data_IF_119526407112
#
_entry.id   IF_119526407112
#
_cell.length_a   1.000
_cell.length_b   1.000
_cell.length_c   1.000
_cell.angle_alpha   90.00
_cell.angle_beta   90.00
_cell.angle_gamma   90.00
#
_symmetry.space_group_name_H-M   'P 1'
#
loop_
_entity.id
_entity.type
_entity.pdbx_description
1 polymer ?
#
# COMPACT_ATOMS: atom_id res chain seq x y z
N UNK A 1 22.88 -2.61 19.68
CA UNK A 1 22.10 -1.45 20.15
C UNK A 1 21.20 -0.54 18.89
N UNK A 2 20.75 -1.61 17.81
CA UNK A 2 20.14 -1.01 16.66
C UNK A 2 18.66 -1.32 17.03
N UNK A 3 18.37 -2.19 18.20
CA UNK A 3 16.79 -3.08 18.17
C UNK A 3 15.87 -2.03 18.89
N UNK A 4 16.64 -1.45 19.80
CA UNK A 4 15.83 -0.82 20.71
C UNK A 4 15.09 0.42 20.00
N UNK A 5 15.41 1.16 19.31
CA UNK A 5 15.37 2.45 18.42
C UNK A 5 13.87 1.94 17.70
N UNK A 6 14.29 0.86 17.32
CA UNK A 6 13.23 -0.27 16.00
C UNK A 6 11.78 -0.72 16.89
N UNK A 7 12.08 -1.16 17.78
CA UNK A 7 10.73 -1.47 18.51
C UNK A 7 10.00 -0.22 18.97
N UNK A 8 10.56 0.59 19.60
CA UNK A 8 10.12 1.96 20.26
C UNK A 8 9.49 3.03 18.95
N UNK A 9 10.10 3.03 17.88
CA UNK A 9 9.58 3.18 16.32
C UNK A 9 8.53 2.68 16.37
N UNK A 10 8.34 1.41 16.12
CA UNK A 10 7.47 0.28 15.83
C UNK A 10 6.01 0.40 16.94
N UNK A 11 6.68 0.90 18.48
CA UNK A 11 5.39 1.04 19.40
C UNK A 11 4.48 2.43 18.92
N UNK A 12 5.13 3.20 18.75
CA UNK A 12 4.72 4.31 18.00
C UNK A 12 4.28 4.79 16.88
N UNK A 13 3.84 3.69 15.95
CA UNK A 13 3.57 4.11 14.43
C UNK A 13 2.15 3.10 14.30
N UNK A 14 0.90 3.20 13.64
CA UNK A 14 -0.62 2.21 13.01
C UNK A 14 -0.06 1.74 12.15
N UNK A 15 -0.32 0.95 12.01
CA UNK A 15 -0.51 0.00 10.94
C UNK A 15 -1.59 -0.14 9.57
N UNK A 16 -1.28 0.13 8.68
CA UNK A 16 -2.61 0.44 8.03
C UNK A 16 -2.38 -0.30 6.39
N UNK A 17 -3.16 -1.64 6.08
CA UNK A 17 -2.84 -2.69 5.09
C UNK A 17 -4.05 -2.76 4.47
N UNK A 18 -3.96 -2.18 2.86
CA UNK A 18 -5.00 -2.25 1.80
C UNK A 18 -4.70 -2.61 0.86
N UNK A 19 -5.66 -3.66 0.35
CA UNK A 19 -5.38 -4.70 -0.64
C UNK A 19 -5.74 -3.11 -2.10
N UNK A 20 -4.72 -3.74 -2.48
CA UNK A 20 -4.72 -2.60 -4.23
C UNK A 20 -4.80 -3.24 -5.55
N UNK A 21 -5.44 -2.39 -6.61
CA UNK A 21 -5.12 -2.84 -8.16
C UNK A 21 -3.68 -2.95 -8.49
N UNK A 22 -3.19 -2.06 -8.29
CA UNK A 22 -1.85 -1.30 -8.38
C UNK A 22 -1.19 -2.25 -8.49
N UNK A 23 0.52 -1.98 -9.29
CA UNK A 23 1.55 -2.86 -9.31
C UNK A 23 2.24 -2.78 -7.46
N UNK A 24 3.04 -3.29 -6.86
CA UNK A 24 3.44 -3.41 -5.93
C UNK A 24 4.99 -2.59 -6.73
N UNK A 25 5.59 -2.25 -7.60
CA UNK A 25 6.91 -1.45 -8.05
C UNK A 25 6.33 0.35 -8.11
N UNK A 26 4.77 0.36 -8.39
CA UNK A 26 3.76 1.43 -8.96
C UNK A 26 3.84 2.21 -7.28
N UNK A 27 3.33 1.07 -6.44
CA UNK A 27 2.98 1.73 -4.94
C UNK A 27 4.42 2.50 -4.89
N UNK A 28 5.38 2.05 -4.47
CA UNK A 28 6.15 2.12 -3.76
C UNK A 28 7.08 3.86 -4.93
N UNK A 29 6.89 3.79 -5.91
CA UNK A 29 7.48 4.88 -7.02
C UNK A 29 6.34 6.24 -6.47
N UNK A 30 5.50 5.94 -6.58
CA UNK A 30 4.35 7.17 -5.90
C UNK A 30 4.65 7.61 -4.84
N UNK A 31 5.30 7.06 -3.63
CA UNK A 31 5.89 7.22 -2.52
C UNK A 31 7.16 8.24 -2.74
N UNK A 32 7.99 7.56 -3.49
CA UNK A 32 9.23 8.10 -3.85
C UNK A 32 9.09 9.39 -4.44
N UNK A 33 8.04 9.77 -5.35
CA UNK A 33 7.83 10.96 -6.25
C UNK A 33 7.56 12.50 -4.82
N UNK A 34 6.67 11.84 -4.19
CA UNK A 34 6.34 12.47 -3.33
C UNK A 34 7.24 12.87 -2.04
N UNK A 35 8.16 11.99 -1.82
CA UNK A 35 9.02 12.48 -1.04
C UNK A 35 10.14 13.06 -1.28
N UNK A 36 10.44 12.79 -2.94
CA UNK A 36 11.31 13.97 -3.48
C UNK A 36 10.91 14.91 -3.92
N UNK A 37 9.46 14.72 -3.68
CA UNK A 37 8.91 17.09 -3.99
C UNK A 37 9.02 17.04 -2.71
N UNK A 38 8.76 16.87 -1.85
CA UNK A 38 8.89 17.18 -0.42
C UNK A 38 10.19 17.56 0.39
N UNK A 39 11.67 16.95 -0.57
CA UNK A 39 12.79 17.21 -0.29
C UNK A 39 12.73 16.17 1.27
N UNK A 40 12.19 14.68 1.19
CA UNK A 40 12.47 13.99 2.11
C UNK A 40 13.71 12.94 1.87
N UNK A 41 14.43 12.81 2.91
CA UNK A 41 15.36 11.74 2.91
C UNK A 41 14.39 10.52 3.03
N UNK A 42 15.04 9.34 2.01
CA UNK A 42 14.17 7.92 2.03
C UNK A 42 15.25 7.22 1.53
N UNK A 43 14.76 5.72 2.57
CA UNK A 43 15.67 4.62 2.23
C UNK A 43 14.94 3.56 2.25
N UNK A 44 15.36 2.26 1.11
CA UNK A 44 14.65 1.77 0.49
C UNK A 44 15.02 0.28 1.20
N UNK A 45 13.83 -0.79 1.30
CA UNK A 45 13.95 -1.85 2.43
C UNK A 45 13.65 -3.01 1.13
N UNK A 46 14.46 -3.94 1.21
CA UNK A 46 14.09 -5.26 0.12
C UNK A 46 13.57 -6.21 1.06
N UNK A 47 12.61 -6.92 1.65
CA UNK A 47 12.24 -7.76 2.10
C UNK A 47 11.79 -9.07 1.76
N UNK A 48 11.35 -10.15 2.36
CA UNK A 48 10.49 -11.41 2.20
C UNK A 48 9.45 -11.54 3.29
N UNK A 49 8.29 -11.33 3.08
CA UNK A 49 6.79 -11.83 3.66
C UNK A 49 5.97 -13.04 3.36
N UNK A 50 5.95 -13.73 4.20
CA UNK A 50 5.18 -14.89 4.37
C UNK A 50 3.96 -14.48 4.19
N UNK A 51 3.09 -15.14 2.69
CA UNK A 51 1.74 -15.20 2.14
C UNK A 51 0.92 -16.19 2.53
N UNK A 52 -0.50 -15.99 2.65
CA UNK A 52 -0.98 -17.53 2.52
C UNK A 52 -2.15 -17.21 1.14
N UNK A 53 -2.16 -18.20 0.71
CA UNK A 53 -3.03 -18.85 -0.79
C UNK A 53 -3.89 -19.62 0.01
N UNK A 54 -5.60 -19.30 -0.48
CA UNK A 54 -6.45 -20.65 0.06
C UNK A 54 -6.81 -21.17 -1.12
N UNK A 55 -5.89 -22.40 -1.57
CA UNK A 55 -7.28 -23.30 -2.47
C UNK A 55 -7.57 -25.32 -1.73
N UNK A 56 -8.85 -24.11 -1.70
CA UNK A 56 -10.09 -25.13 -1.42
C UNK A 56 -10.22 -25.77 0.36
N UNK A 57 -8.46 -26.30 0.18
CA UNK A 57 -8.76 -26.52 2.02
C UNK A 57 -6.93 -26.70 2.54
N UNK A 58 -6.11 -26.17 2.03
CA UNK A 58 -4.82 -26.28 2.68
C UNK A 58 -4.27 -25.05 2.45
N UNK A 59 -3.59 -24.14 3.68
CA UNK A 59 -2.47 -22.95 3.37
C UNK A 59 -1.13 -23.38 2.60
N UNK A 60 -0.97 -23.12 1.45
CA UNK A 60 -0.01 -22.97 0.99
C UNK A 60 0.93 -21.77 0.91
N UNK A 61 1.57 -21.60 2.11
CA UNK A 61 2.72 -20.36 1.85
C UNK A 61 3.30 -20.18 0.76
N UNK A 62 3.64 -19.16 0.35
CA UNK A 62 4.52 -18.87 -0.98
C UNK A 62 5.17 -17.77 0.08
N UNK A 63 6.51 -17.42 -0.35
CA UNK A 63 7.10 -16.00 -0.01
C UNK A 63 6.90 -15.12 -1.16
N UNK A 64 5.87 -13.85 -0.67
CA UNK A 64 6.52 -13.18 -1.37
C UNK A 64 7.43 -11.86 -1.56
N UNK A 65 7.75 -11.44 -2.59
CA UNK A 65 8.61 -10.07 -2.07
C UNK A 65 8.05 -9.34 -2.24
N UNK A 66 8.65 -8.25 -0.85
CA UNK A 66 8.04 -7.45 -0.34
C UNK A 66 9.16 -6.16 -1.06
N UNK A 67 8.87 -5.07 -1.58
CA UNK A 67 9.51 -3.85 -1.74
C UNK A 67 9.03 -2.74 -0.81
N UNK A 68 10.15 -1.95 -0.52
CA UNK A 68 9.49 -0.76 0.74
C UNK A 68 10.22 0.19 0.86
N UNK A 69 9.84 1.35 1.50
CA UNK A 69 10.63 2.79 1.32
C UNK A 69 10.26 3.33 2.38
N UNK A 70 11.11 3.81 3.12
CA UNK A 70 11.11 4.58 4.77
C UNK A 70 11.58 6.16 4.59
N UNK A 71 10.55 6.91 4.97
CA UNK A 71 11.26 8.14 4.98
C UNK A 71 11.77 8.41 6.42
N UNK A 72 12.83 9.07 6.07
CA UNK A 72 13.96 9.15 7.56
C UNK A 72 13.90 10.22 8.19
N UNK A 73 13.83 11.46 7.26
CA UNK A 73 13.61 12.42 7.66
C UNK A 73 12.43 13.73 7.26
N UNK A 74 12.26 14.77 8.15
CA UNK A 74 11.06 15.77 7.78
C UNK A 74 9.89 15.46 8.33
N UNK A 75 8.88 15.71 8.34
CA UNK A 75 7.83 16.01 8.86
C UNK A 75 6.85 14.20 8.72
N UNK A 76 7.27 13.78 7.58
CA UNK A 76 6.90 12.44 7.69
C UNK A 76 7.52 11.03 7.81
N UNK A 77 9.02 11.91 8.82
CA UNK A 77 9.75 10.32 9.35
C UNK A 77 9.76 9.43 9.83
N UNK A 78 9.45 8.39 10.06
CA UNK A 78 9.36 6.74 10.53
C UNK A 78 7.99 6.26 9.39
N UNK A 79 7.64 7.36 8.50
CA UNK A 79 6.66 6.54 7.71
C UNK A 79 7.20 5.85 7.09
N UNK A 80 6.55 4.92 6.45
CA UNK A 80 7.03 4.12 5.98
C UNK A 80 5.91 2.79 4.96
N UNK A 81 6.15 2.43 3.95
CA UNK A 81 5.17 1.89 2.88
C UNK A 81 6.32 0.68 2.21
N UNK A 82 5.09 -0.78 2.38
CA UNK A 82 5.78 -1.87 2.04
C UNK A 82 4.72 -2.34 0.97
N UNK A 83 5.02 -2.85 0.05
CA UNK A 83 4.08 -3.31 -1.19
C UNK A 83 4.82 -4.85 -1.52
N UNK A 84 3.85 -5.54 -1.73
CA UNK A 84 3.93 -7.02 -2.11
C UNK A 84 2.25 -7.42 -3.06
N UNK A 85 2.44 -8.57 -3.62
CA UNK A 85 1.50 -9.47 -4.47
C UNK A 85 1.53 -10.74 -4.39
N UNK A 86 0.60 -11.55 -3.99
CA UNK A 86 0.13 -12.76 -4.12
C UNK A 86 -1.11 -13.51 -4.88
N UNK A 87 -1.11 -14.29 -4.97
CA UNK A 87 -2.43 -14.93 -6.23
C UNK A 87 -3.09 -16.13 -5.08
N UNK A 88 -4.35 -15.11 -4.74
CA UNK A 88 -5.16 -15.96 -3.91
C UNK A 88 -6.27 -17.07 -4.37
N UNK A 89 -6.58 -16.74 -5.61
CA UNK A 89 -7.17 -18.03 -6.59
C UNK A 89 -6.22 -18.80 -7.33
N UNK A 90 -6.35 -19.17 -8.91
CA UNK A 90 -5.96 -19.45 -9.72
C UNK A 90 -5.09 -19.21 -10.07
N UNK A 91 -5.39 -17.91 -10.72
CA UNK A 91 -4.23 -17.03 -11.85
C UNK A 91 -4.21 -15.83 -11.23
N UNK A 92 -4.79 -14.91 -10.71
CA UNK A 92 -5.17 -13.24 -11.11
C UNK A 92 -3.81 -12.92 -9.24
N UNK A 93 -2.80 -12.26 -9.87
CA UNK A 93 -2.40 -11.60 -8.74
C UNK A 93 -3.06 -10.37 -7.87
N UNK A 94 -3.14 -10.88 -6.76
CA UNK A 94 -3.91 -9.65 -6.23
C UNK A 94 -2.50 -8.63 -5.03
N UNK A 95 -2.54 -7.53 -5.28
CA UNK A 95 -1.50 -6.53 -4.52
C UNK A 95 -2.05 -6.00 -3.41
N UNK A 96 -1.20 -5.33 -2.53
CA UNK A 96 -1.00 -5.23 -1.22
C UNK A 96 -0.15 -3.85 -0.95
N UNK A 97 -0.69 -3.43 -0.17
CA UNK A 97 0.20 -1.79 0.49
C UNK A 97 -0.20 -1.92 1.94
N UNK A 98 1.28 -1.67 2.79
CA UNK A 98 0.92 -1.67 4.48
C UNK A 98 2.01 -0.23 4.21
N UNK A 99 1.06 0.49 4.93
CA UNK A 99 1.67 1.54 5.67
C UNK A 99 2.23 1.68 7.34
N UNK A 100 3.20 2.04 7.51
CA UNK A 100 3.21 1.94 9.05
C UNK A 100 3.22 3.69 9.29
N UNK A 101 2.72 4.13 9.81
CA UNK A 101 1.96 5.70 10.00
C UNK A 101 2.46 5.83 11.41
N UNK A 102 3.44 7.29 11.44
CA UNK A 102 3.63 7.80 12.49
C UNK A 102 2.90 8.27 13.48
N UNK A 103 2.60 7.90 14.73
CA UNK A 103 1.46 8.35 15.58
C UNK A 103 1.22 9.40 15.53
N UNK A 104 2.71 10.32 15.38
CA UNK A 104 3.20 12.02 15.41
C UNK A 104 2.28 12.66 13.98
N UNK A 105 1.78 11.94 12.88
CA UNK A 105 1.37 12.47 11.76
C UNK A 105 0.00 12.54 12.40
N UNK A 106 -0.76 13.87 12.07
CA UNK A 106 -2.26 14.31 12.15
C UNK A 106 -2.77 13.53 11.34
N UNK A 107 -4.06 13.37 11.08
CA UNK A 107 -4.82 12.27 10.19
C UNK A 107 -5.18 13.30 8.91
N UNK A 108 -5.10 14.30 8.98
CA UNK A 108 -5.40 15.68 7.97
C UNK A 108 -4.11 15.90 7.41
N UNK A 109 -2.92 15.53 7.71
CA UNK A 109 -1.91 15.68 7.10
C UNK A 109 -1.66 14.14 6.50
N UNK A 110 -1.60 13.39 6.97
CA UNK A 110 -1.87 11.90 6.52
C UNK A 110 -3.14 11.72 5.21
N UNK A 111 -4.19 12.08 5.41
CA UNK A 111 -5.00 12.02 4.10
C UNK A 111 -4.82 13.04 3.08
N UNK A 112 -4.25 13.88 3.13
CA UNK A 112 -3.91 14.56 2.19
C UNK A 112 -2.50 13.78 1.64
N UNK A 113 -1.86 13.03 1.99
CA UNK A 113 -0.39 12.31 1.30
C UNK A 113 -1.08 10.94 0.83
N UNK A 114 -1.70 10.50 1.80
CA UNK A 114 -2.62 9.55 0.93
C UNK A 114 -3.85 9.60 -0.06
N UNK A 115 -4.20 10.51 -0.59
CA UNK A 115 -4.55 11.29 -1.36
C UNK A 115 -3.64 12.04 -2.38
N UNK A 116 -2.75 12.47 -2.16
CA UNK A 116 -1.44 12.58 -3.56
C UNK A 116 -1.08 11.50 -3.65
N UNK A 117 -0.52 10.56 -3.00
CA UNK A 117 0.11 9.33 -3.40
C UNK A 117 -1.32 8.12 -4.36
N UNK A 118 -2.78 8.07 -4.04
CA UNK A 118 -3.92 7.44 -4.53
C UNK A 118 -3.58 8.35 -6.24
N UNK A 119 -3.83 9.69 -6.31
CA UNK A 119 -3.38 10.88 -7.56
C UNK A 119 -2.14 10.24 -8.84
N UNK A 120 -1.05 9.98 -8.10
CA UNK A 120 0.00 10.12 -9.47
C UNK A 120 -0.14 8.56 -9.57
N UNK A 121 -0.70 7.55 -9.00
CA UNK A 121 -0.73 6.27 -9.57
C UNK A 121 -1.33 6.04 -10.76
N UNK A 122 -0.71 5.07 -11.80
CA UNK A 122 -0.99 4.95 -13.12
C UNK A 122 -3.15 4.51 -12.92
N UNK A 123 -3.57 4.54 -12.22
CA UNK A 123 -5.18 4.02 -12.15
C UNK A 123 -5.69 4.04 -10.90
N UNK A 124 -6.44 3.98 -10.55
CA UNK A 124 -7.64 4.26 -8.86
C UNK A 124 -7.46 3.05 -8.62
N UNK A 125 -6.77 3.04 -7.17
CA UNK A 125 -5.90 1.75 -6.57
C UNK A 125 -7.03 0.91 -6.07
N UNK A 126 -8.25 1.22 -5.71
CA UNK A 126 -9.30 0.60 -5.35
C UNK A 126 -10.83 0.48 -6.53
N UNK A 127 -10.15 0.56 -7.25
CA UNK A 127 -10.80 -0.31 -8.53
C UNK A 127 -10.53 -1.58 -9.38
N UNK A 128 -11.54 -2.54 -9.37
CA UNK A 128 -10.93 -3.39 -10.31
C UNK A 128 -11.64 -3.79 -11.52
N UNK A 129 -11.33 -3.80 -12.74
CA UNK A 129 -11.83 -4.11 -13.74
C UNK A 129 -12.67 -6.11 -13.67
N UNK A 130 -13.70 -5.79 -14.47
CA UNK A 130 -14.29 -7.59 -14.24
C UNK A 130 -13.47 -8.70 -14.97
N UNK A 131 -12.45 -8.65 -15.72
CA UNK A 131 -11.36 -9.44 -16.06
C UNK A 131 -10.77 -9.50 -14.89
N UNK A 132 -9.83 -8.59 -14.36
CA UNK A 132 -9.21 -8.43 -12.98
C UNK A 132 -9.87 -9.67 -11.91
N UNK A 133 -11.37 -8.93 -11.75
CA UNK A 133 -11.66 -9.73 -10.77
C UNK A 133 -12.15 -11.49 -11.33
N UNK A 134 -12.08 -11.92 -12.34
CA UNK A 134 -12.50 -12.89 -12.81
C UNK A 134 -11.34 -13.71 -12.73
N UNK A 135 -9.94 -13.31 -13.02
CA UNK A 135 -8.91 -13.66 -13.09
C UNK A 135 -8.31 -14.44 -11.18
N UNK A 136 -8.52 -12.87 -10.79
CA UNK A 136 -8.19 -12.74 -9.48
C UNK A 136 -8.73 -13.71 -8.04
N UNK A 137 -10.57 -13.85 -8.39
CA UNK A 137 -11.60 -13.89 -7.72
C UNK A 137 -12.73 -12.99 -7.58
N UNK A 138 -13.33 -13.54 -8.23
CA UNK A 138 -14.94 -12.73 -8.27
C UNK A 138 -15.32 -12.08 -6.90
N UNK A 139 -15.91 -12.50 -5.75
CA UNK A 139 -16.05 -12.22 -4.77
C UNK A 139 -15.53 -12.23 -3.87
N UNK A 140 -14.08 -12.23 -4.16
CA UNK A 140 -12.93 -11.58 -3.10
C UNK A 140 -13.48 -10.44 -2.13
N UNK A 141 -13.45 -10.95 -0.82
CA UNK A 141 -13.90 -9.20 -0.11
C UNK A 141 -12.82 -8.00 0.20
N UNK A 142 -11.88 -8.40 -0.83
CA UNK A 142 -10.69 -7.75 -0.59
C UNK A 142 -11.30 -5.95 -1.55
N UNK A 143 -12.15 -6.68 -2.70
CA UNK A 143 -12.36 -5.13 -3.17
C UNK A 143 -13.44 -4.13 -2.21
N UNK A 144 -14.14 -4.89 -1.83
CA UNK A 144 -15.03 -3.80 -0.37
C UNK A 144 -14.13 -3.38 0.56
N UNK A 145 -13.03 -4.02 0.58
CA UNK A 145 -11.92 -3.65 1.68
C UNK A 145 -11.92 -2.53 1.67
N UNK A 146 -10.89 -2.70 0.63
CA UNK A 146 -9.77 -1.65 -0.12
C UNK A 146 -10.84 -0.40 0.04
N UNK A 147 -11.91 -0.07 -0.71
CA UNK A 147 -12.81 1.00 -0.72
C UNK A 147 -13.14 1.35 0.39
N UNK A 148 -13.37 1.13 1.38
CA UNK A 148 -13.60 1.09 3.21
C UNK A 148 -12.38 1.76 3.85
N UNK A 149 -11.06 0.89 3.13
CA UNK A 149 -10.12 1.33 3.86
C UNK A 149 -9.70 2.79 3.98
N UNK A 150 -9.73 2.91 2.38
CA UNK A 150 -9.44 4.22 1.83
C UNK A 150 -10.47 5.52 2.32
N UNK A 151 -11.69 5.14 2.33
CA UNK A 151 -12.44 6.12 2.95
C UNK A 151 -12.68 6.41 4.37
N UNK A 152 -11.64 5.20 4.88
CA UNK A 152 -11.87 5.44 6.44
C UNK A 152 -10.74 6.31 7.09
N UNK A 153 -10.12 6.52 5.60
CA UNK A 153 -8.64 6.98 5.92
C UNK A 153 -8.84 8.95 5.21
N UNK A 154 -10.11 9.23 4.79
CA UNK A 154 -10.17 10.24 4.51
C UNK A 154 -10.44 10.58 3.13
N UNK A 155 -10.41 9.56 2.22
CA UNK A 155 -10.17 9.47 1.01
C UNK A 155 -11.51 9.82 0.27
N UNK A 156 -12.06 10.45 -0.34
CA UNK A 156 -13.21 10.50 -1.24
C UNK A 156 -13.04 9.38 -2.41
N UNK A 157 -13.48 8.05 -2.69
CA UNK A 157 -13.21 7.31 -3.38
C UNK A 157 -14.40 7.78 -4.48
N UNK A 158 -15.15 8.36 -4.43
CA UNK A 158 -15.77 8.81 -5.73
C UNK A 158 -15.27 10.12 -6.64
N UNK A 159 -14.31 10.86 -5.87
CA UNK A 159 -13.48 11.48 -6.94
C UNK A 159 -11.46 11.86 -6.70
N UNK A 160 -11.72 10.14 -7.84
CA UNK A 160 -10.31 9.93 -7.55
C UNK A 160 -9.78 10.84 -8.70
N UNK A 161 -8.70 11.75 -9.16
CA UNK A 161 -8.89 12.23 -10.60
C UNK A 161 -7.48 11.84 -11.35
N UNK A 162 -6.99 10.76 -11.09
CA UNK A 162 -5.94 9.93 -11.50
C UNK A 162 -5.67 10.05 -12.94
N UNK A 163 -4.17 10.32 -13.60
CA UNK A 163 -4.36 10.34 -14.59
C UNK A 163 -4.91 10.49 -15.82
N UNK A 164 -5.85 11.60 -16.34
CA UNK A 164 -6.02 12.20 -17.24
C UNK A 164 -4.92 13.06 -18.25
N UNK A 165 -3.61 11.82 -17.77
CA UNK A 165 -2.34 12.49 -18.55
C UNK A 165 -1.48 11.43 -19.19
N UNK A 166 -2.32 10.77 -19.81
CA UNK A 166 -1.86 9.91 -21.62
C UNK A 166 -2.90 10.61 -22.21
N UNK A 167 -3.20 11.56 -22.75
CA UNK A 167 -3.65 11.94 -24.78
C UNK A 167 -3.11 12.07 -25.35
#
# INVERSE_FOLDING_TARGET
MGESLEAEVMASSRLLEIPVSIAPTDAIRALREIGESHGWEMRRIQESRMVHRWAIIVPISRQARVIGLVVEDGEAAGLSIRSWSYVPGSAGRLSTVSFEIPRRMELESWSSLLREWSDLLPRCPWKWSFGERSMIGYFLPEYRRSRVLFQGEGVDINDWKGSDLFE
#
